data_IF_032411607530
#
_entry.id   IF_032411607530
#
_cell.length_a   1.000
_cell.length_b   1.000
_cell.length_c   1.000
_cell.angle_alpha   90.00
_cell.angle_beta   90.00
_cell.angle_gamma   90.00
#
_symmetry.space_group_name_H-M   'P 1'
#
loop_
_entity.id
_entity.type
_entity.pdbx_description
1 polymer ?
#
# COMPACT_ATOMS: atom_id res chain seq x y z
N UNK A 1 -20.72 35.35 -41.11
CA UNK A 1 -19.11 34.47 -40.30
C UNK A 1 -18.51 33.46 -41.47
N UNK A 2 -17.27 33.83 -41.45
CA UNK A 2 -16.38 32.88 -42.53
C UNK A 2 -16.23 31.41 -42.16
N UNK A 3 -16.91 30.43 -41.34
CA UNK A 3 -16.61 29.48 -41.08
C UNK A 3 -15.35 29.09 -40.73
N UNK A 4 -14.95 27.99 -40.18
CA UNK A 4 -13.27 27.22 -39.69
C UNK A 4 -12.40 27.20 -41.79
N UNK A 5 -11.26 27.42 -41.72
CA UNK A 5 -10.85 27.25 -42.77
C UNK A 5 -9.25 25.80 -42.69
N UNK A 6 -8.78 25.84 -41.20
CA UNK A 6 -7.97 25.27 -41.00
C UNK A 6 -7.71 25.04 -40.02
N UNK A 7 -7.04 23.77 -39.17
CA UNK A 7 -6.51 23.62 -37.92
C UNK A 7 -4.91 23.56 -38.25
N UNK A 8 -4.17 24.23 -37.45
CA UNK A 8 -2.65 23.86 -37.41
C UNK A 8 -2.36 23.25 -35.94
N UNK A 9 -1.38 22.54 -36.00
CA UNK A 9 -1.01 22.23 -34.06
C UNK A 9 0.19 21.60 -34.46
N UNK A 10 1.21 22.19 -33.40
CA UNK A 10 2.39 22.30 -32.74
C UNK A 10 3.02 21.43 -31.61
N UNK A 11 4.05 21.19 -31.57
CA UNK A 11 4.42 20.66 -29.95
C UNK A 11 5.80 21.24 -29.74
N UNK A 12 5.96 21.90 -28.42
CA UNK A 12 7.32 22.49 -27.77
C UNK A 12 7.35 21.97 -26.87
N UNK A 13 8.77 22.26 -26.28
CA UNK A 13 8.76 22.31 -25.01
C UNK A 13 9.08 23.47 -24.18
N UNK A 14 8.19 24.30 -24.77
CA UNK A 14 7.60 25.73 -24.18
C UNK A 14 6.19 26.24 -24.67
N UNK A 15 5.45 27.16 -23.86
CA UNK A 15 4.42 27.54 -23.82
C UNK A 15 4.23 27.78 -25.98
N UNK A 16 3.09 27.86 -26.63
CA UNK A 16 3.60 27.88 -28.19
C UNK A 16 4.85 27.72 -28.63
N UNK A 17 5.22 26.86 -28.07
CA UNK A 17 6.82 26.53 -28.49
C UNK A 17 6.65 25.21 -29.98
N UNK A 18 7.96 25.26 -30.44
CA UNK A 18 7.78 24.56 -31.90
C UNK A 18 9.05 23.76 -32.17
N UNK A 19 9.84 23.75 -30.88
CA UNK A 19 11.00 22.87 -30.91
C UNK A 19 10.88 21.47 -31.35
N UNK A 20 9.51 20.72 -30.88
CA UNK A 20 9.38 19.24 -30.95
C UNK A 20 8.77 19.08 -32.15
N UNK A 21 7.75 19.80 -32.88
CA UNK A 21 7.26 19.87 -34.22
C UNK A 21 6.80 20.82 -34.21
N UNK A 22 7.37 21.09 -35.21
CA UNK A 22 6.78 22.07 -36.53
C UNK A 22 5.55 22.41 -37.22
N UNK A 23 4.49 23.24 -36.76
CA UNK A 23 3.35 23.41 -37.47
C UNK A 23 2.88 22.48 -38.32
N UNK A 24 1.98 21.68 -38.18
CA UNK A 24 1.38 20.94 -39.41
C UNK A 24 -0.23 20.93 -39.29
N UNK A 25 -0.49 21.20 -40.36
CA UNK A 25 -1.65 21.66 -40.75
C UNK A 25 -2.82 20.10 -40.43
N UNK A 26 -3.82 20.46 -40.42
CA UNK A 26 -4.55 19.36 -39.65
C UNK A 26 -6.11 19.04 -40.47
N UNK A 27 -6.67 18.18 -40.37
CA UNK A 27 -7.79 17.90 -41.50
C UNK A 27 -9.10 18.80 -40.18
N UNK A 28 -10.37 19.49 -41.12
CA UNK A 28 -10.86 19.79 -40.17
C UNK A 28 -12.08 19.00 -39.58
N UNK A 29 -11.35 18.45 -38.01
CA UNK A 29 -11.94 17.63 -37.32
C UNK A 29 -11.98 18.36 -35.52
N UNK A 30 -13.14 18.23 -35.18
CA UNK A 30 -13.46 19.03 -34.01
C UNK A 30 -12.77 18.05 -32.34
N UNK A 31 -12.71 16.61 -32.76
CA UNK A 31 -12.65 15.85 -31.34
C UNK A 31 -11.29 15.25 -31.28
N UNK A 32 -10.35 14.62 -32.35
CA UNK A 32 -8.89 13.97 -32.07
C UNK A 32 -8.21 13.90 -33.13
N UNK A 33 -7.05 14.21 -33.03
CA UNK A 33 -5.83 13.64 -33.72
C UNK A 33 -4.97 13.19 -33.28
N UNK A 34 -4.06 12.02 -33.99
CA UNK A 34 -2.97 11.06 -34.53
C UNK A 34 -2.43 11.93 -35.06
N UNK A 35 -1.18 11.75 -34.49
CA UNK A 35 0.01 11.70 -35.35
C UNK A 35 1.56 11.45 -34.69
N UNK A 36 2.47 10.31 -35.60
CA UNK A 36 3.44 10.40 -35.10
C UNK A 36 4.87 11.73 -35.22
N UNK A 37 6.01 11.76 -34.99
CA UNK A 37 6.67 12.82 -34.61
C UNK A 37 7.25 12.31 -35.73
N UNK A 38 7.87 13.40 -36.49
CA UNK A 38 9.31 13.45 -37.73
C UNK A 38 10.08 12.53 -37.49
N UNK A 39 10.63 11.23 -38.25
CA UNK A 39 11.84 10.82 -38.24
C UNK A 39 12.02 9.77 -36.82
N UNK A 40 11.07 9.66 -36.39
CA UNK A 40 10.71 8.30 -35.26
C UNK A 40 11.44 9.26 -34.10
N UNK A 41 11.35 10.52 -34.01
CA UNK A 41 11.78 11.77 -32.66
C UNK A 41 10.79 10.85 -31.56
N UNK A 42 11.63 10.93 -30.19
CA UNK A 42 11.42 10.79 -29.24
C UNK A 42 11.09 11.61 -28.47
N UNK A 43 10.16 12.23 -27.85
CA UNK A 43 9.73 12.87 -26.81
C UNK A 43 10.92 12.96 -25.58
N UNK A 44 11.34 14.04 -25.10
CA UNK A 44 11.91 14.16 -23.80
C UNK A 44 11.83 13.64 -22.71
N UNK A 45 12.23 12.79 -22.12
CA UNK A 45 11.96 12.49 -20.57
C UNK A 45 12.11 13.70 -19.79
N UNK A 46 11.41 13.81 -18.53
CA UNK A 46 11.86 15.13 -17.81
C UNK A 46 11.62 16.57 -18.50
N UNK A 47 10.88 16.86 -19.39
CA UNK A 47 10.70 17.64 -19.77
C UNK A 47 9.10 17.92 -19.88
N UNK A 48 8.50 19.19 -19.29
CA UNK A 48 6.99 19.42 -19.60
C UNK A 48 7.02 19.85 -20.99
N UNK A 49 6.16 19.28 -21.73
CA UNK A 49 5.91 19.02 -23.31
C UNK A 49 4.12 20.02 -23.37
N UNK A 50 4.40 20.78 -24.55
CA UNK A 50 3.34 21.46 -24.64
C UNK A 50 2.56 21.35 -25.89
N UNK A 51 1.22 21.48 -26.15
CA UNK A 51 0.77 20.70 -27.27
C UNK A 51 -0.17 22.37 -27.74
N UNK A 52 0.32 23.18 -29.20
CA UNK A 52 -0.66 24.16 -29.52
C UNK A 52 -1.62 24.00 -30.32
N UNK A 53 -2.40 24.31 -30.72
CA UNK A 53 -3.56 23.94 -31.72
C UNK A 53 -4.18 25.96 -32.14
N UNK A 54 -3.96 25.82 -33.50
CA UNK A 54 -4.38 27.11 -34.39
C UNK A 54 -4.90 27.15 -35.02
N UNK A 55 -6.36 27.58 -34.84
CA UNK A 55 -7.96 27.54 -35.69
C UNK A 55 -8.17 28.86 -36.98
N UNK A 56 -7.98 28.73 -38.12
CA UNK A 56 -8.01 29.80 -39.27
C UNK A 56 -9.11 29.88 -39.37
N UNK A 57 -9.97 30.80 -39.78
CA UNK A 57 -11.24 31.49 -40.16
C UNK A 57 -10.64 31.66 -41.92
N UNK A 58 -11.93 31.57 -42.71
CA UNK A 58 -11.48 31.53 -43.91
C UNK A 58 -11.28 32.77 -44.65
N UNK A 59 -11.05 33.91 -43.65
CA UNK A 59 -10.93 35.60 -43.78
C UNK A 59 -9.29 35.65 -43.21
N UNK A 60 -8.34 34.50 -42.72
CA UNK A 60 -6.97 33.92 -42.64
C UNK A 60 -7.22 34.76 -40.87
N UNK A 61 -7.61 34.92 -40.33
CA UNK A 61 -7.63 35.80 -39.36
C UNK A 61 -7.77 34.07 -38.18
N UNK A 62 -7.05 33.70 -36.98
CA UNK A 62 -6.69 32.78 -36.47
C UNK A 62 -6.85 33.04 -34.68
N UNK A 63 -7.55 32.19 -34.15
CA UNK A 63 -7.03 31.98 -32.45
C UNK A 63 -6.07 30.72 -32.24
N UNK A 64 -5.72 30.61 -31.11
CA UNK A 64 -5.07 29.72 -30.44
C UNK A 64 -5.18 28.88 -28.95
N UNK A 65 -4.96 27.88 -28.68
CA UNK A 65 -5.18 27.29 -27.37
C UNK A 65 -3.86 26.70 -27.52
N UNK A 66 -3.36 26.66 -26.01
CA UNK A 66 -2.15 25.61 -25.58
C UNK A 66 -2.58 25.04 -24.74
N UNK A 67 -2.13 23.35 -24.13
CA UNK A 67 -2.61 22.52 -23.47
C UNK A 67 -2.03 22.72 -22.00
N UNK A 68 -2.16 22.78 -20.95
CA UNK A 68 -1.08 22.93 -19.63
C UNK A 68 -0.08 22.16 -19.82
N UNK A 69 0.58 21.43 -20.69
CA UNK A 69 1.83 20.59 -20.59
C UNK A 69 1.51 19.33 -19.67
N UNK A 70 2.48 18.20 -20.30
CA UNK A 70 2.37 17.27 -19.64
C UNK A 70 3.77 16.68 -19.99
N UNK A 71 4.36 15.73 -19.19
CA UNK A 71 5.72 15.19 -19.11
C UNK A 71 5.32 13.53 -19.14
N UNK A 72 6.52 13.14 -20.05
CA UNK A 72 6.63 11.82 -20.23
C UNK A 72 7.15 10.90 -19.08
N UNK A 73 6.32 10.09 -18.64
CA UNK A 73 6.92 8.83 -17.49
C UNK A 73 7.15 7.27 -18.16
N UNK A 74 8.20 7.10 -17.95
CA UNK A 74 8.04 5.80 -18.23
C UNK A 74 8.87 4.65 -16.99
N UNK A 75 8.71 5.23 -16.10
CA UNK A 75 9.46 4.09 -14.80
C UNK A 75 7.86 3.91 -13.71
N UNK A 76 7.93 2.81 -13.40
CA UNK A 76 6.75 2.50 -12.42
C UNK A 76 7.06 3.39 -10.69
N UNK A 77 6.44 3.10 -10.19
CA UNK A 77 6.44 3.66 -8.74
C UNK A 77 7.33 3.07 -8.09
N UNK A 78 8.17 3.56 -7.01
CA UNK A 78 8.93 2.71 -5.96
C UNK A 78 8.19 2.54 -4.92
N UNK A 79 8.58 1.43 -4.00
CA UNK A 79 8.24 1.47 -2.57
C UNK A 79 9.18 1.89 -1.63
N UNK A 80 8.57 3.10 -1.45
CA UNK A 80 9.46 3.69 -0.57
C UNK A 80 9.17 3.03 0.73
N UNK A 81 8.22 2.25 0.91
CA UNK A 81 7.92 2.03 2.35
C UNK A 81 7.03 0.80 2.23
N UNK A 82 6.98 -0.64 2.39
CA UNK A 82 6.64 -2.10 2.12
C UNK A 82 5.59 -1.94 2.81
N UNK A 83 4.50 -2.49 2.50
CA UNK A 83 2.79 -2.72 3.08
C UNK A 83 3.09 -3.26 4.22
N UNK A 84 3.22 -3.13 5.47
CA UNK A 84 3.03 -3.69 6.61
C UNK A 84 2.33 -3.32 7.55
N UNK A 85 1.80 -4.73 8.77
CA UNK A 85 0.56 -4.65 9.78
C UNK A 85 0.95 -3.47 10.72
N UNK A 86 0.50 -2.85 11.60
CA UNK A 86 0.30 -1.62 12.27
C UNK A 86 0.06 -2.44 13.49
N UNK A 87 0.78 -3.26 14.15
CA UNK A 87 0.72 -4.06 15.85
C UNK A 87 0.37 -2.89 16.94
N UNK A 88 -0.44 -3.14 17.34
CA UNK A 88 -0.71 -2.35 18.53
C UNK A 88 0.08 -2.47 19.83
N UNK A 89 0.37 -3.97 19.97
CA UNK A 89 0.88 -4.60 21.03
C UNK A 89 2.04 -5.59 21.05
N UNK A 90 3.09 -5.48 20.09
CA UNK A 90 4.31 -6.46 20.48
C UNK A 90 5.31 -6.10 19.16
N UNK A 91 6.11 -5.79 19.33
CA UNK A 91 7.65 -5.19 18.78
C UNK A 91 8.31 -7.21 18.34
N UNK A 92 7.53 -8.04 18.82
CA UNK A 92 8.05 -9.15 18.86
C UNK A 92 7.54 -9.84 18.08
N UNK A 93 6.13 -9.75 17.64
CA UNK A 93 5.39 -10.27 16.41
C UNK A 93 4.80 -9.57 15.70
N UNK A 94 5.18 -9.07 14.93
CA UNK A 94 4.89 -7.45 14.43
C UNK A 94 3.82 -7.70 13.40
N UNK A 95 3.61 -9.11 12.75
CA UNK A 95 2.62 -9.89 11.93
C UNK A 95 1.31 -10.59 12.36
N UNK A 96 1.18 -10.05 14.07
CA UNK A 96 0.01 -10.77 13.85
C UNK A 96 -0.90 -9.26 14.89
N UNK A 97 -2.10 -9.98 14.95
CA UNK A 97 -3.08 -9.33 15.32
C UNK A 97 -4.19 -9.81 16.31
N UNK A 98 -4.82 -8.85 17.31
CA UNK A 98 -5.80 -9.26 18.43
C UNK A 98 -6.98 -9.08 17.67
N UNK A 99 -7.17 -8.21 16.92
CA UNK A 99 -8.90 -8.21 16.64
C UNK A 99 -9.16 -9.01 15.54
N UNK A 100 -10.33 -9.41 15.94
CA UNK A 100 -11.30 -10.24 14.74
C UNK A 100 -12.12 -9.76 13.62
N UNK A 101 -12.07 -7.87 14.19
CA UNK A 101 -12.76 -6.86 13.14
C UNK A 101 -12.06 -5.85 12.63
N UNK A 102 -10.61 -5.75 12.83
CA UNK A 102 -9.93 -4.79 12.03
C UNK A 102 -8.36 -4.90 12.42
N UNK A 103 -8.10 -4.39 10.75
CA UNK A 103 -6.55 -4.62 10.59
C UNK A 103 -6.06 -3.25 10.01
N UNK A 104 -5.10 -2.75 10.92
CA UNK A 104 -4.40 -1.33 10.30
C UNK A 104 -2.69 -1.64 9.61
N UNK A 105 -2.55 -1.37 8.28
CA UNK A 105 -1.80 -0.80 7.51
C UNK A 105 -1.14 0.08 7.21
N UNK A 106 0.42 0.01 7.08
CA UNK A 106 0.71 1.51 6.56
C UNK A 106 2.06 0.62 5.73
N UNK A 107 2.06 2.09 4.68
CA UNK A 107 2.78 1.86 3.52
C UNK A 107 2.77 3.07 2.66
N UNK A 108 4.21 2.83 1.67
CA UNK A 108 4.38 4.19 1.02
C UNK A 108 4.77 4.32 -0.45
N UNK A 109 4.04 4.44 -1.40
CA UNK A 109 4.92 4.59 -2.68
C UNK A 109 5.58 6.40 -2.89
N UNK A 110 6.42 6.20 -4.04
CA UNK A 110 6.75 7.15 -4.69
C UNK A 110 7.04 7.02 -5.73
N UNK A 111 7.10 8.32 -6.46
CA UNK A 111 7.76 8.41 -8.26
C UNK A 111 8.29 9.86 -8.21
N UNK A 112 9.79 9.53 -9.04
CA UNK A 112 11.04 10.52 -9.07
C UNK A 112 10.47 11.05 -10.58
N UNK A 113 9.37 11.07 -11.90
CA UNK A 113 9.11 11.71 -12.74
C UNK A 113 7.41 12.05 -13.06
N UNK A 114 7.00 11.59 -11.93
CA UNK A 114 5.22 11.77 -11.47
C UNK A 114 4.84 11.98 -10.36
N UNK A 115 3.53 12.31 -10.01
CA UNK A 115 2.68 12.08 -8.50
C UNK A 115 1.81 10.54 -8.50
N UNK A 116 2.16 10.09 -7.44
CA UNK A 116 0.93 8.97 -7.37
C UNK A 116 -0.41 9.33 -7.59
N UNK A 117 -1.11 8.78 -8.41
CA UNK A 117 -2.21 9.40 -8.72
C UNK A 117 -3.48 8.40 -8.16
N UNK A 118 -3.55 7.14 -7.87
CA UNK A 118 -4.42 6.30 -7.74
C UNK A 118 -3.51 5.41 -6.59
N UNK A 119 -4.27 4.89 -5.50
CA UNK A 119 -4.07 3.74 -4.99
C UNK A 119 -5.08 2.72 -4.27
N UNK A 120 -4.93 1.84 -4.60
CA UNK A 120 -6.16 0.41 -4.15
C UNK A 120 -5.65 -0.32 -3.15
N UNK A 121 -6.07 -0.58 -2.15
CA UNK A 121 -5.69 -1.90 -1.37
C UNK A 121 -7.25 -2.81 -1.18
N UNK A 122 -6.57 -3.96 -1.04
CA UNK A 122 -7.13 -5.51 -0.87
C UNK A 122 -6.46 -6.37 -0.08
N UNK A 123 -7.77 -6.75 1.06
CA UNK A 123 -6.86 -8.12 1.74
C UNK A 123 -7.50 -9.16 1.33
N UNK A 124 -7.39 -10.10 2.12
CA UNK A 124 -7.51 -11.62 1.12
C UNK A 124 -6.90 -12.80 2.58
N UNK A 125 -7.53 -13.99 2.81
CA UNK A 125 -7.33 -14.55 3.52
C UNK A 125 -6.01 -15.56 2.57
N UNK A 126 -4.94 -15.73 3.83
CA UNK A 126 -3.46 -16.69 2.93
C UNK A 126 -3.56 -17.81 1.71
N UNK A 127 -4.39 -18.26 2.16
CA UNK A 127 -4.75 -19.70 0.68
C UNK A 127 -5.03 -19.06 -0.37
N UNK A 128 -6.41 -18.35 -0.73
CA UNK A 128 -6.99 -18.08 -1.70
C UNK A 128 -6.16 -17.47 -2.68
N UNK A 129 -5.17 -16.31 -2.58
CA UNK A 129 -4.44 -15.31 -2.60
C UNK A 129 -5.04 -14.50 -3.72
N UNK A 130 -6.12 -14.32 -4.01
CA UNK A 130 -7.27 -13.54 -4.78
C UNK A 130 -7.50 -12.25 -4.09
N UNK A 131 -6.69 -10.89 -5.00
CA UNK A 131 -6.88 -10.24 -4.21
C UNK A 131 -7.88 -8.64 -5.32
N UNK A 132 -8.37 -9.62 -6.38
CA UNK A 132 -8.96 -9.03 -7.87
C UNK A 132 -10.11 -8.62 -6.84
N UNK A 133 -10.82 -9.29 -6.36
CA UNK A 133 -12.65 -8.94 -6.19
C UNK A 133 -12.64 -8.19 -4.89
N UNK A 134 -12.07 -7.98 -4.46
CA UNK A 134 -12.03 -6.94 -3.35
C UNK A 134 -11.25 -5.52 -3.44
N UNK A 135 -10.71 -4.54 -4.21
CA UNK A 135 -9.64 -4.07 -4.20
C UNK A 135 -10.43 -2.90 -4.24
N UNK A 136 -10.10 -1.86 -3.15
CA UNK A 136 -11.22 -0.88 -3.06
C UNK A 136 -9.98 0.63 -3.46
N UNK A 137 -10.58 1.68 -4.26
CA UNK A 137 -10.13 2.95 -4.16
C UNK A 137 -9.79 3.79 -3.05
N UNK A 138 -8.48 3.98 -2.77
CA UNK A 138 -8.67 5.07 -1.67
C UNK A 138 -7.33 6.20 -1.97
N UNK A 139 -7.75 7.39 -1.41
CA UNK A 139 -6.88 8.61 -2.18
C UNK A 139 -5.08 8.13 -2.22
N UNK A 140 -4.66 8.60 -2.91
CA UNK A 140 -3.18 8.75 -3.74
C UNK A 140 -2.68 9.25 -2.57
N UNK A 141 -2.37 10.09 -1.40
CA UNK A 141 -1.99 10.54 -0.21
C UNK A 141 -1.84 10.07 0.85
N UNK A 142 -2.90 9.04 1.08
CA UNK A 142 -2.65 7.85 1.85
C UNK A 142 -1.78 7.13 2.24
N UNK A 143 -1.01 6.93 3.13
CA UNK A 143 -0.12 6.31 3.99
C UNK A 143 -0.41 5.08 5.11
N UNK A 144 -1.46 5.55 5.36
CA UNK A 144 -2.04 4.11 6.23
C UNK A 144 -3.37 4.29 5.99
N UNK A 145 -4.20 2.60 6.65
CA UNK A 145 -5.43 2.23 5.98
C UNK A 145 -5.95 1.33 7.27
N UNK A 146 -6.86 1.83 7.96
CA UNK A 146 -7.63 0.55 8.76
C UNK A 146 -9.06 -0.40 7.97
N UNK A 147 -8.82 -1.12 8.11
CA UNK A 147 -10.07 -1.86 7.38
C UNK A 147 -10.65 -2.39 9.13
N UNK A 148 -12.23 -2.03 8.74
CA UNK A 148 -12.69 -2.34 9.86
C UNK A 148 -14.33 -2.89 9.52
N UNK A 149 -14.89 -3.83 10.21
CA UNK A 149 -16.37 -4.94 9.93
C UNK A 149 -15.76 -6.11 9.60
N UNK A 150 -14.65 -6.18 9.68
CA UNK A 150 -14.01 -7.42 9.04
C UNK A 150 -14.51 -8.83 10.24
N UNK A 151 -14.49 -10.03 9.51
CA UNK A 151 -15.29 -11.00 9.81
C UNK A 151 -13.27 -12.39 10.31
N UNK A 152 -12.69 -12.07 10.75
CA UNK A 152 -11.41 -12.58 10.92
C UNK A 152 -11.32 -14.06 12.08
N UNK A 153 -10.77 -15.06 11.85
CA UNK A 153 -10.94 -16.18 12.50
C UNK A 153 -9.10 -16.11 13.16
N UNK A 154 -9.38 -16.47 14.64
CA UNK A 154 -7.90 -17.34 14.84
C UNK A 154 -7.54 -18.24 14.26
N UNK A 155 -6.40 -18.37 14.49
CA UNK A 155 -5.33 -19.02 13.88
C UNK A 155 -5.70 -18.54 12.14
N UNK A 156 -6.13 -18.27 11.38
CA UNK A 156 -6.28 -17.72 10.30
C UNK A 156 -4.86 -16.49 10.42
N UNK A 157 -4.75 -17.23 8.60
CA UNK A 157 -3.55 -16.23 8.04
C UNK A 157 -4.04 -15.27 6.87
N UNK A 158 -4.02 -13.99 6.98
CA UNK A 158 -4.13 -13.11 5.75
C UNK A 158 -3.04 -12.14 5.56
N UNK A 159 -3.20 -11.50 4.22
CA UNK A 159 -2.40 -10.83 3.75
C UNK A 159 -3.19 -9.45 3.17
N UNK A 160 -1.93 -8.23 2.92
CA UNK A 160 -3.04 -7.30 2.30
C UNK A 160 -2.10 -6.80 1.33
N UNK A 161 -2.22 -6.44 0.16
CA UNK A 161 -2.38 -6.13 -0.92
C UNK A 161 -2.75 -4.50 -1.25
N UNK A 162 -1.60 -3.80 -1.82
CA UNK A 162 -1.43 -2.23 -1.74
C UNK A 162 -1.47 -1.86 -2.87
N UNK A 163 -1.53 -1.77 -4.27
CA UNK A 163 -1.18 -1.04 -5.55
C UNK A 163 -1.56 0.82 -5.62
N UNK A 164 0.02 0.90 -5.97
CA UNK A 164 0.10 2.18 -6.50
C UNK A 164 -0.11 2.83 -7.78
N UNK A 165 -0.60 3.57 -8.24
CA UNK A 165 -0.12 4.18 -9.64
C UNK A 165 0.41 5.53 -9.79
N UNK A 166 0.94 5.77 -10.96
CA UNK A 166 1.36 6.93 -11.05
C UNK A 166 0.69 7.88 -11.86
N UNK A 167 0.83 8.89 -12.43
CA UNK A 167 -0.22 9.65 -13.51
C UNK A 167 -0.03 9.38 -14.42
N UNK A 168 1.01 8.49 -15.09
CA UNK A 168 0.95 7.83 -16.38
C UNK A 168 -0.04 6.18 -16.40
N UNK A 169 -0.14 5.96 -15.05
CA UNK A 169 -0.89 4.85 -15.17
C UNK A 169 -0.43 3.60 -15.19
N UNK A 170 1.48 4.11 -14.95
CA UNK A 170 2.02 2.63 -14.54
C UNK A 170 1.94 2.22 -12.99
N UNK A 171 1.87 0.96 -12.56
CA UNK A 171 1.37 0.39 -11.32
C UNK A 171 2.43 -0.18 -10.66
N UNK A 172 2.33 -0.19 -9.66
CA UNK A 172 3.52 -1.19 -8.63
C UNK A 172 2.62 -1.76 -7.70
N UNK A 173 2.70 -2.90 -6.91
CA UNK A 173 2.17 -3.54 -5.55
C UNK A 173 2.93 -3.71 -4.70
N UNK A 174 2.29 -3.27 -3.64
CA UNK A 174 3.26 -4.00 -2.23
C UNK A 174 2.27 -4.75 -1.19
N UNK A 175 3.13 -5.96 -1.01
CA UNK A 175 1.88 -6.80 -0.29
C UNK A 175 2.69 -7.49 1.01
N UNK A 176 1.66 -7.23 2.42
CA UNK A 176 2.13 -8.02 3.62
C UNK A 176 2.97 -8.96 4.04
N UNK A 177 3.51 -8.90 5.15
CA UNK A 177 3.85 -11.00 5.01
C UNK A 177 2.36 -11.07 5.80
N UNK A 178 2.28 -12.56 5.83
CA UNK A 178 1.24 -13.13 6.22
C UNK A 178 1.02 -12.77 8.00
N UNK A 179 -0.42 -12.73 8.13
CA UNK A 179 -0.85 -11.25 9.40
C UNK A 179 -1.43 -12.37 10.23
N UNK A 180 -0.88 -13.12 10.53
CA UNK A 180 -1.59 -14.47 12.20
C UNK A 180 -2.77 -13.51 13.14
N UNK A 181 -3.57 -13.77 13.34
CA UNK A 181 -5.33 -13.81 14.14
C UNK A 181 -5.19 -14.34 15.02
N UNK A 182 -4.79 -13.98 16.27
CA UNK A 182 -4.95 -14.50 17.61
C UNK A 182 -5.80 -13.65 18.82
N UNK A 183 -6.83 -13.62 18.73
CA UNK A 183 -7.13 -12.92 20.08
C UNK A 183 -8.10 -13.70 21.52
N UNK A 184 -7.27 -14.82 21.35
CA UNK A 184 -7.26 -15.89 22.64
C UNK A 184 -6.01 -15.68 23.46
N UNK A 185 -6.81 -15.36 24.53
CA UNK A 185 -4.89 -15.66 25.48
C UNK A 185 -4.82 -16.88 25.98
N UNK A 186 -3.43 -16.86 26.09
CA UNK A 186 -2.84 -18.00 26.87
C UNK A 186 -3.65 -19.40 27.91
N UNK A 187 -3.99 -20.80 27.48
CA UNK A 187 -4.57 -21.15 28.81
C UNK A 187 -4.11 -21.75 29.90
N UNK A 188 -4.41 -21.09 30.84
CA UNK A 188 -4.20 -21.44 32.31
C UNK A 188 -3.19 -23.01 32.68
N UNK A 189 -1.67 -22.43 33.07
CA UNK A 189 -0.76 -23.65 33.26
C UNK A 189 -1.16 -23.90 35.00
N UNK A 190 -0.04 -24.50 36.13
CA UNK A 190 -0.22 -24.77 37.13
C UNK A 190 1.48 -24.39 37.70
N UNK A 191 1.33 -23.82 38.85
CA UNK A 191 2.51 -23.52 39.49
C UNK A 191 2.56 -24.08 40.83
N UNK A 192 3.83 -23.85 41.68
CA UNK A 192 3.92 -24.36 42.56
C UNK A 192 5.11 -23.86 43.19
N UNK A 193 5.13 -23.61 44.46
CA UNK A 193 6.10 -22.70 45.66
C UNK A 193 6.99 -24.27 46.06
N UNK A 194 8.54 -23.73 46.03
CA UNK A 194 9.37 -24.57 46.82
C UNK A 194 9.56 -26.59 46.13
N UNK A 195 9.81 -26.43 45.26
CA UNK A 195 9.63 -27.69 44.13
C UNK A 195 11.17 -28.08 44.36
N UNK A 196 11.76 -28.71 45.01
CA UNK A 196 12.83 -29.64 44.55
C UNK A 196 13.06 -30.70 43.51
N UNK A 197 11.74 -30.81 43.46
CA UNK A 197 11.50 -32.27 42.51
C UNK A 197 9.99 -31.79 41.49
N UNK A 198 10.41 -31.63 40.38
CA UNK A 198 9.79 -30.75 39.11
C UNK A 198 8.36 -32.19 38.86
N UNK A 199 8.71 -33.52 39.39
CA UNK A 199 7.76 -34.49 39.22
C UNK A 199 6.61 -34.45 40.32
N UNK A 200 6.22 -33.49 41.14
CA UNK A 200 5.45 -33.02 42.25
C UNK A 200 4.56 -31.80 41.81
N UNK A 201 4.96 -31.38 40.80
CA UNK A 201 3.75 -30.31 40.17
C UNK A 201 1.84 -30.76 40.10
N UNK A 202 1.90 -32.13 39.66
CA UNK A 202 0.30 -33.10 39.55
C UNK A 202 -0.50 -32.93 40.87
N UNK A 203 0.16 -32.87 42.58
CA UNK A 203 -0.40 -33.17 43.43
C UNK A 203 -1.15 -31.84 43.84
N UNK A 204 -2.13 -31.92 44.10
CA UNK A 204 -2.89 -31.00 44.83
C UNK A 204 -2.37 -31.10 46.22
N UNK A 205 -1.35 -30.21 46.65
CA UNK A 205 -1.43 -29.90 47.96
C UNK A 205 -1.38 -28.24 48.32
N UNK A 206 -2.92 -28.43 49.58
CA UNK A 206 -3.34 -27.24 50.04
C UNK A 206 -2.31 -26.62 51.05
N UNK A 207 -1.00 -27.16 51.43
CA UNK A 207 -0.56 -26.99 52.83
C UNK A 207 1.15 -27.26 52.20
N UNK A 208 1.95 -25.56 51.64
CA UNK A 208 3.43 -25.33 51.41
C UNK A 208 3.95 -25.08 52.44
N UNK A 209 4.73 -25.75 53.00
CA UNK A 209 5.61 -24.94 54.20
C UNK A 209 6.66 -24.68 53.60
N UNK A 210 6.95 -23.42 53.60
CA UNK A 210 8.62 -22.70 52.82
C UNK A 210 9.39 -22.73 54.14
N UNK A 211 10.95 -23.07 53.65
CA UNK A 211 11.68 -23.30 55.32
C UNK A 211 12.78 -22.35 55.15
N UNK A 212 13.28 -20.86 53.64
CA UNK A 212 13.86 -19.76 53.64
C UNK A 212 13.00 -18.91 53.79
N UNK A 213 13.71 -17.91 54.65
CA UNK A 213 13.11 -16.12 54.85
C UNK A 213 13.74 -15.52 54.12
N UNK A 214 14.27 -15.79 52.94
CA UNK A 214 15.32 -14.73 52.23
C UNK A 214 14.89 -14.89 51.02
N UNK A 215 14.29 -16.25 50.46
CA UNK A 215 14.12 -16.94 48.85
C UNK A 215 12.62 -17.31 49.13
N UNK A 216 12.70 -17.33 47.95
CA UNK A 216 11.05 -17.83 47.24
C UNK A 216 11.96 -18.68 45.89
N UNK A 217 11.49 -20.16 45.77
CA UNK A 217 11.64 -21.29 44.73
C UNK A 217 9.97 -21.27 43.84
N UNK A 218 10.35 -20.90 42.78
CA UNK A 218 9.04 -20.89 42.40
C UNK A 218 8.97 -22.06 40.80
N UNK A 219 7.93 -22.68 40.44
CA UNK A 219 7.77 -23.39 39.06
C UNK A 219 6.57 -23.47 38.49
N UNK A 220 6.33 -23.54 37.43
CA UNK A 220 5.04 -23.24 36.72
C UNK A 220 5.53 -24.44 35.37
N UNK A 221 4.20 -24.59 35.13
CA UNK A 221 4.16 -25.76 33.56
C UNK A 221 2.90 -25.57 33.07
N UNK A 222 2.84 -25.91 31.44
CA UNK A 222 1.55 -26.08 31.50
C UNK A 222 0.49 -25.45 30.86
N UNK A 223 1.43 -24.42 30.65
CA UNK A 223 0.71 -22.59 29.97
C UNK A 223 0.82 -23.05 28.94
N UNK A 224 -0.61 -22.78 28.02
CA UNK A 224 0.24 -23.25 26.65
C UNK A 224 -0.64 -21.89 25.49
N UNK A 225 -0.67 -21.94 24.42
CA UNK A 225 -1.21 -20.80 23.53
C UNK A 225 -1.58 -21.68 22.40
N UNK A 226 -2.46 -21.74 21.64
CA UNK A 226 -2.81 -22.55 20.51
C UNK A 226 -2.00 -22.02 19.05
N UNK A 227 -2.19 -20.47 18.68
CA UNK A 227 -2.16 -19.63 17.49
C UNK A 227 -0.68 -18.67 17.85
N UNK A 228 0.14 -18.00 18.49
CA UNK A 228 1.15 -17.32 18.43
C UNK A 228 1.83 -18.23 20.08
N UNK A 229 1.52 -18.79 20.52
CA UNK A 229 2.55 -19.57 22.06
C UNK A 229 2.78 -18.39 23.34
N UNK A 230 3.95 -18.95 23.83
CA UNK A 230 4.09 -18.22 25.05
C UNK A 230 6.13 -17.62 24.57
N UNK A 231 5.45 -16.28 24.53
CA UNK A 231 6.33 -14.98 24.34
C UNK A 231 6.86 -14.57 25.99
N UNK A 232 6.39 -14.86 26.76
CA UNK A 232 7.02 -14.49 28.07
C UNK A 232 6.17 -14.63 29.57
N UNK A 233 7.05 -15.01 30.43
CA UNK A 233 6.54 -14.99 31.56
C UNK A 233 6.70 -13.93 32.60
N UNK A 234 5.43 -13.44 33.49
CA UNK A 234 5.92 -12.17 34.79
C UNK A 234 5.94 -12.96 35.48
N UNK A 235 6.58 -12.57 36.42
CA UNK A 235 6.61 -12.92 38.16
C UNK A 235 6.21 -11.64 38.87
N UNK A 236 5.48 -11.58 39.55
CA UNK A 236 5.60 -10.55 41.01
C UNK A 236 5.61 -11.18 42.38
N UNK A 237 6.20 -10.74 43.12
CA UNK A 237 6.61 -10.85 44.22
C UNK A 237 6.03 -10.10 45.01
#
# INVERSE_FOLDING_TARGET
>A
QSGIARYEWRVGTTIGGEELLSPQVLPVVELAYKSNLPDNKLLPIDTRIYITVRCYNKAGLYSEATSNGFKIDTTLPVVAQRAVPVSSFSSILPSTTISKSSIKIEWKFTDDESDIERQYISISPHLLGDFTSSAMEIPSVVTEFAFSGLALHDGSKYKVKVIGCNLAGLCLSSVTDDILVDSTPPTRGMFAIDTDHAANLNRDRNNWNHWSTTSIKLAWLGFADLHTGITEYKVSV
#
